data_IF_645393982507
#
_entry.id   IF_645393982507
#
_cell.length_a   1.000
_cell.length_b   1.000
_cell.length_c   1.000
_cell.angle_alpha   90.00
_cell.angle_beta   90.00
_cell.angle_gamma   90.00
#
_symmetry.space_group_name_H-M   'P 1'
#
loop_
_entity.id
_entity.type
_entity.pdbx_description
1 polymer ?
#
# COMPACT_ATOMS: atom_id res chain seq x y z
N UNK A 1 -12.56 4.73 17.07
CA UNK A 1 -13.22 4.66 15.11
C UNK A 1 -11.84 4.26 14.61
N UNK A 2 -11.75 3.56 13.89
CA UNK A 2 -10.63 2.95 13.01
C UNK A 2 -10.94 4.44 11.87
N UNK A 3 -9.19 5.37 11.33
CA UNK A 3 -9.69 6.14 10.15
C UNK A 3 -8.24 5.83 8.93
N UNK A 4 -8.90 6.03 7.93
CA UNK A 4 -7.90 5.82 6.85
C UNK A 4 -6.96 6.92 6.71
N UNK A 5 -6.63 7.34 6.39
CA UNK A 5 -5.84 8.46 5.96
C UNK A 5 -6.57 8.95 4.55
N UNK A 6 -6.59 10.36 4.59
CA UNK A 6 -7.32 11.34 3.52
C UNK A 6 -7.02 11.32 2.59
N UNK A 7 -5.60 11.36 2.33
CA UNK A 7 -5.06 11.06 0.94
C UNK A 7 -5.56 9.72 0.25
N UNK A 8 -5.28 8.73 0.76
CA UNK A 8 -5.70 7.31 0.38
C UNK A 8 -7.14 6.65 0.39
N UNK A 9 -8.10 7.82 1.11
CA UNK A 9 -9.72 7.46 1.05
C UNK A 9 -9.89 8.27 -0.53
N UNK A 10 -9.34 9.38 -1.08
CA UNK A 10 -9.32 10.26 -1.94
C UNK A 10 -9.11 8.89 -3.40
N UNK A 11 -7.60 8.86 -3.20
CA UNK A 11 -7.55 7.46 -4.04
C UNK A 11 -8.54 6.53 -4.53
N UNK A 12 -9.00 5.52 -3.06
CA UNK A 12 -10.27 4.66 -2.98
C UNK A 12 -11.20 5.17 -3.92
N UNK A 13 -11.62 6.46 -3.33
CA UNK A 13 -12.52 7.29 -4.10
C UNK A 13 -12.64 7.39 -5.59
N UNK A 14 -11.46 7.61 -6.09
CA UNK A 14 -10.60 7.76 -7.37
C UNK A 14 -10.84 6.28 -8.50
N UNK A 15 -11.15 5.52 -7.75
CA UNK A 15 -10.97 4.18 -8.02
C UNK A 15 -12.10 3.09 -8.03
N UNK A 16 -13.46 4.21 -8.08
CA UNK A 16 -14.08 2.90 -7.23
C UNK A 16 -14.90 2.51 -8.30
N UNK A 17 -15.45 0.80 -7.58
CA UNK A 17 -15.90 -0.11 -8.79
C UNK A 17 -14.27 -0.65 -8.79
N UNK A 18 -13.11 -0.68 -8.60
CA UNK A 18 -12.33 -1.70 -9.20
C UNK A 18 -11.33 -2.12 -8.11
N UNK A 19 -11.22 -3.61 -8.38
CA UNK A 19 -11.07 -4.86 -7.44
C UNK A 19 -9.20 -4.10 -6.88
N UNK A 20 -8.64 -3.67 -8.50
CA UNK A 20 -7.25 -3.55 -8.23
C UNK A 20 -6.87 -2.36 -9.27
N UNK A 21 -6.21 -1.47 -9.18
CA UNK A 21 -5.15 -0.46 -10.24
C UNK A 21 -3.58 -0.95 -10.20
N UNK A 22 -3.35 -1.42 -11.81
CA UNK A 22 -2.27 -1.25 -11.94
C UNK A 22 -1.33 -0.11 -12.09
N UNK A 23 -0.33 -0.03 -11.74
CA UNK A 23 0.55 1.14 -11.16
C UNK A 23 1.72 0.57 -12.03
N UNK A 24 2.65 0.07 -13.18
CA UNK A 24 3.26 -0.16 -13.90
C UNK A 24 3.74 0.79 -14.70
N UNK A 25 5.33 1.10 -14.85
CA UNK A 25 5.98 2.03 -15.85
C UNK A 25 6.59 1.12 -17.09
N UNK A 26 7.16 1.81 -18.12
CA UNK A 26 7.75 1.09 -19.29
C UNK A 26 8.38 0.03 -18.96
N UNK A 27 8.75 -0.53 -17.79
CA UNK A 27 9.84 -1.64 -17.81
C UNK A 27 9.47 -2.54 -17.03
N UNK A 28 7.99 -2.36 -16.82
CA UNK A 28 7.24 -3.79 -16.18
C UNK A 28 7.78 -3.56 -14.46
N UNK A 29 8.51 -2.25 -13.57
CA UNK A 29 8.77 -2.40 -12.39
C UNK A 29 7.26 -1.05 -11.99
N UNK A 30 6.41 -1.65 -11.18
CA UNK A 30 5.63 -1.32 -10.51
C UNK A 30 4.80 -2.02 -9.24
N UNK A 31 3.79 -1.87 -9.17
CA UNK A 31 2.35 -2.35 -7.95
C UNK A 31 1.21 -2.59 -8.18
N UNK A 32 0.46 -3.79 -7.77
CA UNK A 32 -0.65 -3.50 -8.11
C UNK A 32 -1.32 -2.76 -6.28
N UNK A 33 -2.48 -1.62 -6.57
CA UNK A 33 -3.07 -1.35 -5.69
C UNK A 33 -4.38 -1.79 -5.52
N UNK A 34 -4.40 -1.81 -4.55
CA UNK A 34 -5.98 -2.52 -3.76
C UNK A 34 -7.16 -1.47 -3.95
N UNK A 35 -8.52 -2.27 -4.82
CA UNK A 35 -9.51 -1.15 -4.33
C UNK A 35 -10.34 -1.95 -3.33
N UNK A 36 -11.63 -1.10 -3.06
CA UNK A 36 -11.84 -1.43 -1.63
C UNK A 36 -12.62 -3.53 -1.28
N UNK A 37 -12.84 -3.55 -2.47
CA UNK A 37 -13.63 -4.75 -2.29
C UNK A 37 -12.03 -6.20 -1.69
N UNK A 38 -10.83 -5.71 -2.15
CA UNK A 38 -9.84 -6.53 -1.96
C UNK A 38 -9.27 -6.56 -0.68
N UNK A 39 -9.18 -5.28 0.05
CA UNK A 39 -8.70 -4.75 0.93
C UNK A 39 -9.16 -5.71 2.07
N UNK A 40 -9.94 -6.77 2.74
CA UNK A 40 -10.19 -6.76 3.80
C UNK A 40 -9.39 -8.38 3.35
N UNK A 41 -9.86 -9.28 2.14
CA UNK A 41 -9.72 -10.32 2.29
C UNK A 41 -7.82 -10.24 2.27
N UNK A 42 -7.37 -9.72 1.54
CA UNK A 42 -5.36 -9.50 1.86
C UNK A 42 -5.23 -9.00 2.80
N UNK A 43 -5.34 -8.40 3.79
CA UNK A 43 -5.19 -7.76 5.15
C UNK A 43 -5.70 -9.07 6.51
N UNK A 44 -6.46 -10.02 5.18
CA UNK A 44 -6.75 -11.33 6.30
C UNK A 44 -5.72 -12.46 6.07
N UNK A 45 -5.95 -12.59 4.67
CA UNK A 45 -4.65 -13.69 4.06
C UNK A 45 -3.30 -13.37 4.80
N UNK A 46 -3.02 -12.31 5.08
CA UNK A 46 -1.34 -11.47 5.57
C UNK A 46 -1.30 -11.55 7.41
N UNK A 47 -2.29 -11.99 7.39
CA UNK A 47 -2.98 -11.30 9.75
C UNK A 47 -2.30 -10.36 9.83
N UNK A 48 -2.52 -9.11 8.87
CA UNK A 48 -1.85 -7.66 8.86
C UNK A 48 -2.18 -7.39 10.61
N UNK A 49 -3.46 -7.70 10.74
CA UNK A 49 -3.59 -6.90 12.29
C UNK A 49 -3.22 -7.47 13.56
N UNK A 50 -2.82 -8.99 13.28
CA UNK A 50 -2.09 -9.47 14.21
C UNK A 50 -0.27 -9.02 14.69
N UNK A 51 0.03 -9.25 13.03
CA UNK A 51 1.54 -8.92 12.83
C UNK A 51 2.18 -7.32 13.48
N UNK A 52 1.03 -6.29 12.74
CA UNK A 52 1.40 -5.24 12.46
C UNK A 52 0.30 -4.41 12.62
N UNK A 53 -0.75 -4.35 13.91
CA UNK A 53 -1.52 -4.05 14.32
C UNK A 53 -2.13 -2.68 13.96
N UNK A 54 -1.12 -1.64 13.87
CA UNK A 54 -1.01 -0.31 13.34
C UNK A 54 -1.14 0.19 12.15
N UNK A 55 -0.79 -0.89 11.36
CA UNK A 55 -0.82 -0.75 9.59
C UNK A 55 -1.63 -1.51 9.08
N UNK A 56 -2.22 -1.30 7.64
CA UNK A 56 -3.02 -1.99 6.58
C UNK A 56 -2.32 -2.14 5.36
N UNK A 57 -2.73 -2.94 5.16
CA UNK A 57 -2.04 -3.38 3.68
C UNK A 57 -2.70 -3.01 2.56
N UNK A 58 -2.40 -2.23 1.03
CA UNK A 58 -3.25 -1.36 0.07
C UNK A 58 -2.80 -1.58 -1.03
N UNK A 59 -1.57 -2.72 -0.94
CA UNK A 59 -1.20 -3.09 -2.49
C UNK A 59 0.30 -4.38 -2.04
N UNK A 60 0.43 -5.06 -3.40
CA UNK A 60 1.87 -5.53 -3.09
C UNK A 60 2.56 -5.00 -4.90
N UNK A 61 4.20 -5.79 -4.72
CA UNK A 61 4.77 -6.27 -5.61
C UNK A 61 5.44 -7.57 -5.17
N UNK A 62 5.31 -8.20 -5.99
CA UNK A 62 5.57 -9.85 -4.83
C UNK A 62 5.43 -9.72 -3.77
N UNK A 63 6.23 -10.64 -3.20
CA UNK A 63 6.07 -9.94 -1.70
C UNK A 63 6.41 -8.95 -0.75
N UNK A 64 6.89 -7.62 -1.70
CA UNK A 64 6.67 -6.26 -1.34
C UNK A 64 5.16 -5.73 -0.84
N UNK A 65 4.90 -5.94 0.41
CA UNK A 65 3.81 -5.19 0.63
C UNK A 65 3.98 -3.44 1.20
N UNK A 66 2.93 -2.62 0.65
CA UNK A 66 2.38 -1.69 0.96
C UNK A 66 1.25 -1.13 1.74
N UNK A 67 1.57 -0.39 2.79
CA UNK A 67 0.98 -0.26 3.90
C UNK A 67 0.90 1.32 4.36
N UNK A 68 -0.77 1.75 4.93
CA UNK A 68 -1.07 2.99 4.84
C UNK A 68 -1.06 2.53 6.57
N UNK A 69 -0.79 3.98 7.31
CA UNK A 69 -0.79 3.74 9.00
C UNK A 69 -2.39 3.88 9.82
N UNK A 70 -2.77 3.38 10.37
CA UNK A 70 -4.28 3.80 11.02
C UNK A 70 -3.98 4.50 12.05
N UNK A 71 -5.13 5.45 11.73
CA UNK A 71 -5.23 7.04 12.54
C UNK A 71 -3.80 7.78 12.69
N UNK A 72 -3.28 7.99 11.10
CA UNK A 72 -2.37 8.43 10.86
C UNK A 72 -2.09 10.04 10.14
N UNK A 73 -1.16 10.05 9.86
CA UNK A 73 -0.80 10.78 8.18
C UNK A 73 -0.98 9.95 7.13
N UNK A 74 -0.94 10.42 5.98
CA UNK A 74 -0.51 9.78 4.71
C UNK A 74 0.23 9.18 4.12
N UNK A 75 1.32 8.92 5.14
CA UNK A 75 2.52 8.48 4.77
C UNK A 75 2.35 7.08 4.12
N UNK A 76 2.87 6.55 2.84
CA UNK A 76 3.28 4.97 2.89
C UNK A 76 4.38 4.01 3.25
N UNK A 77 3.95 3.21 3.85
CA UNK A 77 5.15 2.37 4.41
C UNK A 77 4.78 0.75 3.25
N UNK A 78 6.29 0.31 3.28
CA UNK A 78 6.69 -0.87 2.59
C UNK A 78 7.11 -1.89 3.75
N UNK A 79 7.24 -3.08 3.75
CA UNK A 79 7.95 -4.02 4.16
C UNK A 79 8.02 -5.45 3.54
N UNK A 80 8.22 -6.65 3.68
CA UNK A 80 8.46 -7.85 3.12
C UNK A 80 7.36 -8.30 3.73
N UNK A 81 6.16 -8.89 3.10
CA UNK A 81 5.15 -9.92 4.17
C UNK A 81 5.57 -11.09 4.63
N UNK A 82 6.88 -11.73 4.04
CA UNK A 82 7.44 -12.95 4.73
C UNK A 82 8.06 -12.17 6.41
N UNK A 83 8.48 -10.92 6.46
CA UNK A 83 9.29 -10.11 7.68
C UNK A 83 7.95 -9.85 8.42
N UNK A 84 6.21 -9.69 8.27
CA UNK A 84 5.71 -9.18 9.24
C UNK A 84 5.61 -9.49 10.85
N UNK A 85 5.83 -7.71 11.50
CA UNK A 85 6.36 -8.46 13.20
C UNK A 85 7.54 -8.83 13.15
N UNK A 86 8.55 -8.78 12.62
CA UNK A 86 10.04 -9.25 12.75
C UNK A 86 10.74 -8.19 11.93
N UNK A 87 10.37 -7.40 11.03
CA UNK A 87 11.14 -6.14 10.40
C UNK A 87 10.67 -4.87 10.61
N UNK A 88 10.86 -3.60 11.05
CA UNK A 88 10.24 -2.59 11.21
C UNK A 88 9.49 -2.03 9.63
N UNK A 89 8.55 -1.40 9.66
CA UNK A 89 7.76 -0.61 8.47
C UNK A 89 8.86 0.41 7.77
N UNK A 90 9.36 0.36 6.42
CA UNK A 90 10.03 1.72 6.48
C UNK A 90 9.21 2.41 5.31
N UNK A 91 9.53 3.56 5.52
CA UNK A 91 8.58 4.71 5.02
C UNK A 91 9.02 4.47 3.47
N UNK A 92 7.48 4.44 2.68
CA UNK A 92 7.78 4.37 1.01
C UNK A 92 7.75 5.74 0.43
N UNK A 93 7.30 6.60 0.47
CA UNK A 93 6.32 7.82 0.09
C UNK A 93 5.69 8.52 1.14
N UNK A 94 5.72 10.08 0.32
CA UNK A 94 4.98 10.41 1.51
C UNK A 94 3.40 10.71 1.32
N UNK A 95 2.72 10.02 0.37
CA UNK A 95 1.19 9.59 0.39
C UNK A 95 0.89 9.26 -0.74
N UNK A 96 -0.11 8.43 -0.99
CA UNK A 96 -0.27 6.80 -2.17
C UNK A 96 -0.13 8.15 -3.37
N UNK A 97 -0.45 9.13 -3.84
CA UNK A 97 -0.24 9.62 -5.16
C UNK A 97 1.40 10.12 -5.28
N UNK A 98 1.87 10.57 -4.66
CA UNK A 98 3.45 10.49 -4.47
C UNK A 98 4.07 9.71 -5.01
N UNK A 99 3.59 8.34 -4.13
CA UNK A 99 4.02 6.50 -4.85
C UNK A 99 4.17 6.53 -6.21
N UNK A 100 2.47 6.64 -6.44
CA UNK A 100 1.76 6.24 -8.21
C UNK A 100 3.22 7.26 -9.20
N UNK A 101 3.52 8.62 -8.94
CA UNK A 101 4.02 9.33 -9.44
C UNK A 101 5.23 8.74 -9.52
N UNK A 102 5.80 8.49 -8.16
CA UNK A 102 7.40 7.85 -8.40
C UNK A 102 7.52 6.45 -9.11
N UNK A 103 6.48 5.34 -9.02
CA UNK A 103 6.68 4.56 -9.96
C UNK A 103 6.76 4.88 -11.33
N UNK A 104 5.87 5.86 -11.73
CA UNK A 104 5.30 6.27 -13.07
C UNK A 104 6.63 6.69 -13.79
N UNK A 105 7.12 7.57 -12.94
CA UNK A 105 8.37 8.40 -13.57
C UNK A 105 9.70 7.75 -13.40
N UNK A 106 10.00 6.59 -12.36
CA UNK A 106 11.77 6.15 -12.17
C UNK A 106 11.68 5.03 -12.51
N UNK A 107 10.62 4.07 -12.45
CA UNK A 107 10.67 2.84 -12.58
C UNK A 107 11.36 2.04 -11.30
N UNK A 108 12.01 3.20 -10.09
CA UNK A 108 12.32 2.10 -8.56
C UNK A 108 11.49 2.44 -7.40
N UNK A 109 10.84 1.62 -7.68
CA UNK A 109 10.47 1.47 -6.36
C UNK A 109 11.02 1.79 -4.69
N UNK A 110 12.64 1.65 -5.11
CA UNK A 110 13.64 1.89 -3.95
C UNK A 110 14.52 2.65 -5.25
N UNK A 111 15.60 3.59 -4.03
CA UNK A 111 16.70 4.24 -4.13
C UNK A 111 16.91 4.78 -2.30
#
# INVERSE_FOLDING_TARGET
MIKFPPLYLKFLENIEGEECVEVFNEAGAGAYLYGRASLAERNETYEVALYEPNFYMIGQDGDLGFFIKLNSDDAIYLNDLGALGSAPMRMAEKDIFALIEKIKDRGEIFS
#
